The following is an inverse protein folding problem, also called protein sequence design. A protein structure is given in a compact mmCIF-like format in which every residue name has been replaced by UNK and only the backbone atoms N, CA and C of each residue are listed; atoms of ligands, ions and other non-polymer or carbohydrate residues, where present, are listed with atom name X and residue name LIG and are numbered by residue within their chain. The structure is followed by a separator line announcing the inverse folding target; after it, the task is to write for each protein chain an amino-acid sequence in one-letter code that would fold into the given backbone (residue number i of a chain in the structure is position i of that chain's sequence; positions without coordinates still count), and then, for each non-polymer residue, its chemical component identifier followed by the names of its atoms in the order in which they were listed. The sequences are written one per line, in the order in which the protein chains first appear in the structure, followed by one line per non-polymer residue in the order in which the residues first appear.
data_IF_192220603370
#
_entry.id   IF_192220603370
#
_cell.length_a   1.000
_cell.length_b   1.000
_cell.length_c   1.000
_cell.angle_alpha   90.00
_cell.angle_beta   90.00
_cell.angle_gamma   90.00
#
_symmetry.space_group_name_H-M   'P 1'
#
loop_
_entity.id
_entity.type
_entity.pdbx_description
1 polymer ?
#
# COMPACT_ATOMS: atom_id res chain seq x y z
N UNK A 1 40.39 13.22 39.23
CA UNK A 1 40.00 12.63 40.04
C UNK A 1 38.90 13.06 40.76
N UNK A 2 37.62 12.58 41.09
CA UNK A 2 36.87 11.51 40.99
C UNK A 2 35.72 11.08 40.74
N UNK A 3 35.42 9.65 40.19
CA UNK A 3 33.93 9.42 39.49
C UNK A 3 33.06 9.73 40.13
N UNK A 4 31.78 10.26 39.72
CA UNK A 4 30.32 10.09 39.95
C UNK A 4 29.94 8.65 39.95
N UNK A 5 29.87 8.64 41.25
CA UNK A 5 29.23 6.76 41.89
C UNK A 5 27.78 6.70 41.39
N UNK A 6 27.14 6.29 40.25
CA UNK A 6 25.57 5.26 41.01
C UNK A 6 25.73 4.11 41.78
N UNK A 7 24.61 4.69 42.85
CA UNK A 7 23.69 3.87 43.53
C UNK A 7 22.33 3.94 44.14
N UNK A 8 21.91 2.64 44.26
CA UNK A 8 20.93 2.17 43.70
C UNK A 8 20.04 2.48 44.79
N UNK A 9 18.41 2.67 44.00
CA UNK A 9 16.97 2.68 44.90
C UNK A 9 16.98 1.40 45.21
N UNK A 10 16.83 0.61 46.80
CA UNK A 10 16.66 -0.06 47.44
C UNK A 10 14.96 -0.27 47.70
N UNK A 11 14.25 -1.65 47.47
CA UNK A 11 12.91 -2.27 47.99
C UNK A 11 12.89 -1.72 49.18
N UNK A 12 11.35 -1.13 49.81
CA UNK A 12 10.97 -1.11 50.70
C UNK A 12 10.37 -2.48 50.82
N UNK A 13 10.12 -3.69 51.50
CA UNK A 13 9.22 -4.79 51.37
C UNK A 13 8.10 -3.84 52.52
N UNK A 14 6.85 -4.56 52.07
CA UNK A 14 5.72 -4.68 52.71
C UNK A 14 5.77 -5.41 53.61
N UNK A 15 5.31 -5.24 55.18
CA UNK A 15 4.80 -6.39 56.04
C UNK A 15 3.17 -6.33 55.91
N UNK A 16 2.62 -7.74 55.21
CA UNK A 16 1.57 -8.39 55.06
C UNK A 16 0.82 -8.17 56.86
N UNK A 17 -0.01 -8.07 56.90
CA UNK A 17 -1.15 -8.83 57.63
C UNK A 17 -2.18 -7.48 58.64
N UNK A 18 -3.47 -7.28 57.58
CA UNK A 18 -4.65 -7.21 58.79
C UNK A 18 -5.90 -7.29 57.94
N UNK A 19 -6.18 -8.29 57.86
CA UNK A 19 -8.15 -9.01 57.27
C UNK A 19 -9.20 -8.30 58.05
N UNK A 20 -9.62 -6.79 57.68
CA UNK A 20 -10.93 -6.93 58.47
C UNK A 20 -11.86 -6.18 57.33
N UNK A 21 -13.00 -7.40 56.52
CA UNK A 21 -14.10 -7.05 56.44
C UNK A 21 -14.57 -6.15 55.13
N UNK A 22 -14.61 -6.96 53.99
CA UNK A 22 -15.21 -6.24 52.35
C UNK A 22 -16.71 -5.79 52.99
N UNK A 23 -16.60 -4.54 53.00
CA UNK A 23 -17.87 -4.48 52.86
C UNK A 23 -18.55 -4.02 51.02
N UNK A 24 -20.17 -4.69 51.06
CA UNK A 24 -20.59 -4.73 49.85
C UNK A 24 -20.49 -3.41 48.81
N UNK A 25 -19.63 -2.73 49.53
CA UNK A 25 -19.93 -1.14 48.77
C UNK A 25 -18.21 -1.18 48.05
N UNK A 26 -17.54 -2.08 48.33
CA UNK A 26 -15.90 -2.38 47.43
C UNK A 26 -16.06 -2.69 46.11
N UNK A 27 -16.82 -4.21 46.64
CA UNK A 27 -17.05 -4.87 44.96
C UNK A 27 -17.40 -4.58 43.49
N UNK A 28 -18.47 -3.19 43.95
CA UNK A 28 -18.90 -2.46 42.54
C UNK A 28 -18.18 -1.84 41.93
N UNK A 29 -16.75 -1.61 42.23
CA UNK A 29 -15.76 -0.56 41.39
C UNK A 29 -14.75 -1.55 40.90
N UNK A 30 -14.96 -2.91 40.92
CA UNK A 30 -14.19 -4.39 39.93
C UNK A 30 -14.84 -4.58 38.82
N UNK A 31 -16.11 -4.57 38.68
CA UNK A 31 -16.49 -4.78 37.30
C UNK A 31 -16.75 -3.76 36.59
N UNK A 32 -16.30 -2.67 36.26
CA UNK A 32 -16.65 -1.44 35.35
C UNK A 32 -14.81 -0.97 34.84
N UNK A 33 -14.23 -2.56 34.94
CA UNK A 33 -12.77 -2.58 34.44
C UNK A 33 -12.94 -2.62 32.94
N UNK A 34 -13.81 -3.19 31.94
CA UNK A 34 -13.72 -3.58 30.37
C UNK A 34 -14.68 -2.64 29.41
N UNK A 35 -14.68 -0.98 30.30
CA UNK A 35 -15.60 -0.30 29.40
C UNK A 35 -14.31 1.25 28.89
N UNK A 36 -13.68 0.88 29.17
CA UNK A 36 -12.54 2.52 29.21
C UNK A 36 -11.06 2.57 28.03
N UNK A 37 -11.28 1.63 27.47
CA UNK A 37 -10.21 1.82 26.50
C UNK A 37 -11.00 1.83 25.18
N UNK A 38 -11.71 2.62 24.62
CA UNK A 38 -12.76 2.45 23.35
C UNK A 38 -13.66 4.02 23.10
N UNK A 39 -12.74 4.46 23.74
CA UNK A 39 -13.23 6.44 23.70
C UNK A 39 -12.00 7.01 22.95
N UNK A 40 -11.03 6.48 22.08
CA UNK A 40 -10.22 7.71 21.45
C UNK A 40 -10.08 7.47 20.28
N UNK A 41 -11.51 7.20 19.40
CA UNK A 41 -11.34 7.29 18.20
C UNK A 41 -12.92 7.41 17.93
N UNK A 42 -13.72 8.23 17.87
CA UNK A 42 -15.42 8.83 17.38
C UNK A 42 -16.31 8.83 18.49
N UNK A 43 -16.19 10.21 19.10
CA UNK A 43 -18.00 10.76 19.14
C UNK A 43 -17.22 12.02 19.60
N UNK A 44 -17.10 12.45 18.06
CA UNK A 44 -17.58 14.34 17.97
C UNK A 44 -18.75 14.50 17.65
N UNK A 45 -19.58 14.40 19.23
CA UNK A 45 -20.99 14.73 19.17
C UNK A 45 -20.82 16.61 19.00
N UNK A 46 -21.74 17.31 18.04
CA UNK A 46 -21.84 18.68 18.39
C UNK A 46 -21.91 19.39 19.31
N UNK A 47 -21.08 20.36 19.12
CA UNK A 47 -21.57 21.85 19.84
C UNK A 47 -21.13 21.79 21.37
N UNK A 48 -20.41 22.08 21.88
CA UNK A 48 -20.30 23.53 22.97
C UNK A 48 -18.75 23.89 23.15
N UNK A 49 -18.89 24.85 22.38
CA UNK A 49 -17.70 25.91 22.67
C UNK A 49 -17.43 26.06 24.03
N UNK A 50 -16.64 25.87 24.97
CA UNK A 50 -16.48 25.92 26.24
C UNK A 50 -16.59 27.37 26.78
N UNK A 51 -16.25 28.41 25.84
CA UNK A 51 -16.02 29.89 25.91
C UNK A 51 -16.91 31.00 24.83
N UNK A 52 -18.65 30.14 25.17
CA UNK A 52 -19.60 31.45 24.86
C UNK A 52 -19.21 31.83 23.05
N UNK A 53 -20.24 32.68 23.01
CA UNK A 53 -20.57 32.87 21.56
C UNK A 53 -19.34 33.63 20.91
N UNK A 54 -17.87 32.84 20.41
CA UNK A 54 -16.99 33.28 19.48
C UNK A 54 -17.61 33.72 18.10
N UNK A 55 -16.72 34.23 17.13
CA UNK A 55 -17.24 34.44 15.53
C UNK A 55 -17.05 33.26 15.09
N UNK A 56 -16.50 31.37 16.18
CA UNK A 56 -16.67 30.72 15.20
C UNK A 56 -18.38 29.79 15.20
N UNK A 57 -19.04 30.84 16.11
CA UNK A 57 -20.33 30.46 16.24
C UNK A 57 -21.69 30.49 14.75
N UNK A 58 -20.71 31.75 13.69
CA UNK A 58 -21.29 31.89 12.86
C UNK A 58 -21.15 30.90 11.25
N UNK A 59 -19.58 30.21 11.77
CA UNK A 59 -18.76 29.42 10.52
C UNK A 59 -19.47 28.07 10.67
N UNK A 60 -19.62 27.10 9.62
CA UNK A 60 -19.78 25.94 10.06
C UNK A 60 -18.80 24.87 9.93
N UNK A 61 -18.43 24.03 10.97
CA UNK A 61 -17.16 23.20 10.91
C UNK A 61 -16.69 22.65 9.30
N UNK A 62 -15.76 22.92 9.19
CA UNK A 62 -15.17 21.87 8.06
C UNK A 62 -14.18 20.68 8.46
N UNK A 63 -14.92 19.82 7.59
CA UNK A 63 -14.44 18.82 7.44
C UNK A 63 -12.51 18.47 7.43
N UNK A 64 -11.92 17.72 8.09
CA UNK A 64 -10.18 16.73 7.78
C UNK A 64 -10.48 17.23 6.39
N UNK A 65 -9.06 17.20 5.21
CA UNK A 65 -9.12 16.83 4.17
C UNK A 65 -8.91 14.98 4.35
N UNK A 66 -9.21 14.04 3.63
CA UNK A 66 -8.82 12.61 3.59
C UNK A 66 -6.68 12.55 3.58
N UNK A 67 -6.36 11.93 4.69
CA UNK A 67 -5.07 11.94 5.15
C UNK A 67 -4.22 12.96 5.57
N UNK A 68 -5.31 13.74 6.04
CA UNK A 68 -4.66 14.96 7.18
C UNK A 68 -5.20 15.37 8.50
N UNK A 69 -5.41 16.46 8.55
CA UNK A 69 -6.12 16.86 9.97
C UNK A 69 -5.99 18.34 10.05
N UNK A 70 -7.03 19.11 10.62
CA UNK A 70 -7.42 20.22 10.66
C UNK A 70 -7.45 20.55 11.80
N UNK A 71 -6.89 22.33 11.74
CA UNK A 71 -7.03 23.14 13.32
C UNK A 71 -7.73 24.16 13.08
N UNK A 72 -8.82 24.24 13.68
CA UNK A 72 -8.98 25.49 13.77
C UNK A 72 -9.67 26.36 15.17
N UNK A 73 -9.48 27.95 14.77
CA UNK A 73 -9.18 28.67 16.37
C UNK A 73 -9.75 30.06 15.63
N UNK A 74 -10.33 30.34 16.94
CA UNK A 74 -11.06 32.19 16.80
C UNK A 74 -9.61 32.90 17.27
N UNK A 75 -9.56 33.33 16.25
CA UNK A 75 -8.60 34.52 16.28
C UNK A 75 -9.11 36.07 16.69
N UNK A 76 -8.09 36.80 17.04
CA UNK A 76 -8.87 38.47 17.32
C UNK A 76 -9.72 39.16 16.41
N UNK A 77 -9.73 38.37 15.08
CA UNK A 77 -10.30 39.08 14.34
C UNK A 77 -10.96 38.64 13.27
N UNK A 78 -10.54 37.24 13.02
CA UNK A 78 -11.25 36.60 11.97
C UNK A 78 -11.58 34.69 13.12
N UNK A 79 -11.87 33.96 11.97
CA UNK A 79 -11.85 32.46 12.77
C UNK A 79 -11.18 31.74 11.51
N UNK A 80 -10.12 31.57 11.67
CA UNK A 80 -9.24 30.47 10.99
C UNK A 80 -9.16 28.83 10.88
N UNK A 81 -8.96 28.01 9.90
CA UNK A 81 -8.40 26.75 10.06
C UNK A 81 -8.16 26.27 8.82
N UNK A 82 -6.65 25.99 9.87
CA UNK A 82 -5.58 25.18 9.37
C UNK A 82 -5.67 24.24 8.90
N UNK A 83 -5.38 23.36 7.70
CA UNK A 83 -5.41 21.92 7.11
C UNK A 83 -4.31 21.43 7.16
N UNK A 84 -3.79 20.39 7.40
CA UNK A 84 -2.07 20.07 7.45
C UNK A 84 -2.46 18.62 6.77
N UNK A 85 -1.46 18.35 5.78
CA UNK A 85 -1.39 16.85 5.49
C UNK A 85 -0.56 15.95 6.59
N UNK A 86 -1.15 15.19 6.46
CA UNK A 86 -0.02 14.10 7.10
C UNK A 86 1.42 13.76 6.80
N UNK A 87 2.20 13.23 7.17
CA UNK A 87 3.52 12.80 6.83
C UNK A 87 3.75 11.84 5.46
N UNK A 88 4.52 12.51 4.21
CA UNK A 88 4.30 11.97 2.80
C UNK A 88 3.63 12.26 1.77
N UNK A 89 2.51 13.11 2.58
CA UNK A 89 1.33 13.57 1.76
C UNK A 89 1.25 15.08 1.47
N UNK A 90 0.62 15.84 0.43
CA UNK A 90 0.78 16.96 -0.06
C UNK A 90 -0.82 17.13 -0.61
N UNK A 91 -0.99 18.73 -1.11
CA UNK A 91 -1.82 19.21 -1.52
C UNK A 91 -1.66 19.19 -3.04
N UNK A 92 -2.17 19.73 -3.96
CA UNK A 92 -2.30 19.69 -5.69
C UNK A 92 -1.01 20.57 -5.41
N UNK A 93 -0.61 21.42 -4.97
CA UNK A 93 0.09 22.56 -5.34
C UNK A 93 1.38 22.54 -4.91
N UNK A 94 1.54 21.26 -3.70
CA UNK A 94 2.77 21.49 -3.21
C UNK A 94 2.69 21.84 -2.03
N UNK A 95 1.66 22.31 -1.37
CA UNK A 95 1.84 23.04 -0.06
C UNK A 95 1.58 21.15 0.94
N UNK A 96 2.27 21.41 2.25
CA UNK A 96 1.49 20.76 2.65
C UNK A 96 0.90 21.10 4.33
N UNK A 97 0.56 22.42 4.01
CA UNK A 97 -0.94 23.08 4.94
C UNK A 97 -1.00 24.32 4.05
N UNK A 98 -2.64 24.63 4.40
CA UNK A 98 -3.49 25.06 3.85
C UNK A 98 -4.32 25.84 4.73
N UNK A 99 -4.66 27.31 4.79
CA UNK A 99 -5.37 27.87 5.58
C UNK A 99 -6.45 28.31 4.85
N UNK A 100 -7.79 28.58 5.38
CA UNK A 100 -9.01 29.27 5.08
C UNK A 100 -9.26 30.08 6.39
N UNK A 101 -9.74 31.19 5.82
CA UNK A 101 -10.43 31.79 6.78
C UNK A 101 -12.13 32.07 6.39
N UNK A 102 -12.94 32.28 7.40
CA UNK A 102 -13.99 32.75 7.52
C UNK A 102 -14.68 33.95 7.80
N UNK A 103 -15.44 34.83 7.32
CA UNK A 103 -15.96 35.96 7.10
C UNK A 103 -16.79 35.81 8.18
N UNK A 104 -16.60 36.50 9.29
CA UNK A 104 -17.91 36.60 10.42
C UNK A 104 -19.14 37.16 10.22
N UNK A 105 -18.88 38.14 9.19
CA UNK A 105 -20.67 38.80 8.80
C UNK A 105 -21.24 37.70 8.26
N UNK A 106 -20.49 37.01 6.87
CA UNK A 106 -21.31 36.12 6.12
C UNK A 106 -21.30 34.30 6.43
N UNK A 107 -20.40 34.26 7.56
CA UNK A 107 -20.13 32.90 7.65
C UNK A 107 -19.64 31.71 6.87
N UNK A 108 -19.39 32.23 5.82
CA UNK A 108 -18.52 32.06 4.47
C UNK A 108 -17.27 31.86 4.64
N UNK A 109 -16.09 30.51 3.83
CA UNK A 109 -15.00 30.99 3.51
C UNK A 109 -14.48 31.30 1.98
N UNK A 110 -13.59 32.13 2.31
CA UNK A 110 -13.29 33.01 1.12
C UNK A 110 -12.98 32.06 0.10
N UNK A 111 -12.07 30.92 0.35
CA UNK A 111 -11.45 30.12 -0.69
C UNK A 111 -12.54 28.74 -0.97
N UNK A 112 -13.45 29.09 -0.53
CA UNK A 112 -14.69 27.96 -0.55
C UNK A 112 -14.77 27.18 0.35
N UNK A 113 -16.09 26.29 0.77
CA UNK A 113 -16.21 25.44 1.78
C UNK A 113 -15.61 23.83 2.77
N UNK A 114 -15.19 23.63 1.58
CA UNK A 114 -14.15 22.07 2.15
C UNK A 114 -12.57 22.14 1.60
N UNK A 115 -11.89 21.57 2.41
CA UNK A 115 -10.50 21.51 1.91
C UNK A 115 -9.95 20.70 0.99
N UNK A 116 -9.48 21.13 -0.22
CA UNK A 116 -8.83 19.63 -1.05
C UNK A 116 -7.90 18.41 -0.47
N UNK A 117 -8.21 17.32 -1.35
CA UNK A 117 -7.27 15.93 -0.84
C UNK A 117 -5.71 16.14 -0.62
N UNK A 118 -5.42 15.67 -0.20
CA UNK A 118 -4.38 15.55 0.78
C UNK A 118 -3.67 14.11 -0.73
N UNK A 119 -2.93 14.34 -1.73
CA UNK A 119 -2.27 13.47 -2.25
C UNK A 119 -0.78 12.52 -1.85
N UNK A 120 -0.30 11.70 -2.19
CA UNK A 120 0.64 11.06 -1.51
C UNK A 120 1.87 11.58 -2.66
N UNK A 121 2.50 11.33 -1.67
CA UNK A 121 4.29 11.87 -2.55
C UNK A 121 5.22 10.87 -2.12
N UNK A 122 5.87 10.71 -2.97
CA UNK A 122 6.70 9.69 -3.35
C UNK A 122 8.14 10.13 -3.80
N UNK A 123 8.92 9.85 -2.94
CA UNK A 123 10.72 10.33 -3.03
C UNK A 123 11.66 9.02 -2.77
N UNK A 124 12.54 9.12 -3.99
CA UNK A 124 12.26 9.82 -5.61
C UNK A 124 10.57 9.65 -5.97
N UNK A 125 10.48 10.49 -6.81
CA UNK A 125 9.32 10.23 -7.90
C UNK A 125 9.24 8.76 -8.47
N UNK A 126 7.74 8.32 -8.68
CA UNK A 126 7.51 7.33 -9.91
C UNK A 126 7.91 7.05 -10.78
N UNK A 127 8.85 6.72 -11.59
CA UNK A 127 8.95 6.48 -12.89
C UNK A 127 8.01 5.98 -13.97
N UNK A 128 8.32 5.91 -15.16
CA UNK A 128 7.61 5.29 -16.37
C UNK A 128 6.24 5.17 -15.94
N UNK A 129 5.29 6.03 -15.90
CA UNK A 129 3.97 5.90 -15.82
C UNK A 129 3.43 5.82 -14.29
N UNK A 130 4.48 5.31 -13.58
CA UNK A 130 3.95 5.19 -12.52
C UNK A 130 3.40 6.07 -11.20
N UNK A 131 2.14 5.91 -10.54
CA UNK A 131 1.46 6.42 -9.63
C UNK A 131 1.81 6.70 -8.20
N UNK A 132 1.63 7.74 -7.94
CA UNK A 132 2.35 7.24 -6.19
C UNK A 132 0.64 7.03 -5.46
N UNK A 133 0.73 5.65 -4.57
CA UNK A 133 -0.39 5.21 -4.23
C UNK A 133 -0.85 5.80 -2.75
N UNK A 134 0.81 5.08 -1.88
CA UNK A 134 0.75 6.04 -0.54
C UNK A 134 2.18 6.49 -0.65
N UNK A 135 2.75 7.28 0.64
CA UNK A 135 3.95 7.38 0.63
C UNK A 135 5.01 7.03 0.20
N UNK A 136 5.95 7.25 -0.58
CA UNK A 136 6.96 6.20 -0.99
C UNK A 136 6.70 5.20 -1.55
N UNK A 137 5.07 4.74 -1.95
CA UNK A 137 4.33 3.29 -2.31
C UNK A 137 4.15 3.61 -4.04
N UNK A 138 4.98 3.32 -5.04
CA UNK A 138 4.28 3.64 -6.38
C UNK A 138 3.79 2.45 -6.50
N UNK A 139 2.22 2.56 -7.73
CA UNK A 139 1.46 1.76 -8.53
C UNK A 139 2.08 2.02 -10.21
N UNK A 140 2.99 0.87 -10.55
CA UNK A 140 3.47 1.10 -11.45
C UNK A 140 2.46 0.62 -12.49
N UNK A 141 2.81 0.74 -13.92
CA UNK A 141 2.14 0.92 -15.25
C UNK A 141 2.44 -0.83 -15.26
N UNK A 142 1.33 -1.49 -16.24
CA UNK A 142 2.08 -2.79 -17.02
C UNK A 142 3.23 -2.68 -17.92
N UNK A 143 4.53 -4.03 -17.11
CA UNK A 143 5.26 -4.25 -17.67
C UNK A 143 6.39 -3.04 -17.15
N UNK A 144 5.87 -2.51 -15.87
CA UNK A 144 7.29 -1.63 -14.92
C UNK A 144 7.14 -2.49 -13.49
N UNK A 145 8.10 -2.24 -12.94
CA UNK A 145 8.48 -2.74 -11.50
C UNK A 145 9.74 -2.37 -11.02
N UNK A 146 9.74 -2.53 -9.53
CA UNK A 146 10.59 -1.99 -8.49
C UNK A 146 10.01 -0.74 -7.72
N UNK A 147 10.86 -0.34 -6.90
CA UNK A 147 10.17 0.64 -5.73
C UNK A 147 9.34 1.66 -6.34
N UNK A 148 10.33 2.17 -7.41
CA UNK A 148 9.95 3.40 -8.33
C UNK A 148 9.64 3.36 -9.17
N UNK A 149 9.18 1.85 -9.47
CA UNK A 149 9.13 1.72 -11.57
C UNK A 149 10.04 1.86 -12.07
N UNK A 150 11.12 1.64 -11.54
CA UNK A 150 12.17 2.10 -12.31
C UNK A 150 13.31 0.65 -13.13
N UNK A 151 12.38 -0.32 -12.95
CA UNK A 151 12.77 -1.36 -13.50
C UNK A 151 11.67 -1.49 -15.00
N UNK A 152 11.97 -2.43 -16.26
CA UNK A 152 11.44 -2.96 -16.95
C UNK A 152 10.73 -4.95 -15.95
N UNK A 153 9.66 -4.78 -15.42
CA UNK A 153 9.50 -6.22 -15.18
C UNK A 153 9.66 -6.64 -16.72
N UNK A 154 9.93 -7.45 -16.71
CA UNK A 154 10.50 -8.40 -18.31
C UNK A 154 9.32 -9.22 -18.57
N UNK A 155 8.29 -8.18 -19.31
CA UNK A 155 7.02 -8.46 -18.88
C UNK A 155 5.74 -7.24 -18.96
N UNK A 156 6.24 -6.50 -19.66
CA UNK A 156 5.05 -5.95 -20.45
C UNK A 156 3.68 -7.22 -20.58
N UNK A 157 2.16 -7.00 -20.85
CA UNK A 157 0.82 -7.96 -21.30
C UNK A 157 1.68 -8.49 -22.19
N UNK A 158 2.44 -10.28 -21.61
CA UNK A 158 2.81 -10.79 -22.73
C UNK A 158 4.03 -11.60 -22.78
N UNK A 159 4.86 -11.47 -21.20
CA UNK A 159 6.38 -12.27 -20.66
C UNK A 159 5.57 -13.28 -19.89
N UNK A 160 6.61 -14.06 -19.25
CA UNK A 160 6.98 -15.24 -18.78
C UNK A 160 7.62 -15.00 -16.90
N UNK A 161 6.80 -15.56 -16.27
CA UNK A 161 7.25 -15.39 -15.24
C UNK A 161 8.36 -15.68 -14.29
N UNK A 162 9.49 -15.98 -15.21
CA UNK A 162 10.68 -17.02 -15.03
C UNK A 162 11.41 -16.05 -15.48
N UNK A 163 11.67 -15.01 -15.99
CA UNK A 163 12.94 -13.79 -15.53
C UNK A 163 14.23 -14.27 -15.78
N UNK A 164 14.69 -14.65 -17.30
CA UNK A 164 15.61 -14.71 -18.03
C UNK A 164 15.31 -14.84 -19.47
N UNK A 165 16.16 -13.73 -20.05
CA UNK A 165 16.01 -13.81 -21.87
C UNK A 165 15.08 -12.84 -22.35
N UNK A 166 15.59 -12.14 -23.26
CA UNK A 166 14.67 -11.18 -24.38
C UNK A 166 14.26 -12.08 -25.20
N UNK A 167 12.83 -12.46 -24.75
CA UNK A 167 11.94 -13.01 -25.27
C UNK A 167 10.44 -12.29 -25.24
N UNK A 168 10.31 -11.35 -25.35
CA UNK A 168 9.05 -10.75 -25.23
C UNK A 168 7.91 -10.93 -26.64
N UNK A 169 8.68 -12.03 -27.51
CA UNK A 169 7.92 -12.48 -28.88
C UNK A 169 7.40 -13.57 -28.52
N UNK A 170 7.82 -14.25 -27.60
CA UNK A 170 7.80 -15.66 -28.01
C UNK A 170 6.87 -16.37 -27.20
N UNK A 171 5.00 -16.79 -27.59
CA UNK A 171 4.31 -17.38 -26.65
C UNK A 171 4.97 -18.89 -25.77
N UNK A 172 4.70 -18.75 -24.65
CA UNK A 172 5.01 -19.93 -23.91
C UNK A 172 4.71 -21.42 -25.05
N UNK A 173 4.79 -22.63 -25.09
CA UNK A 173 4.20 -23.39 -25.66
C UNK A 173 3.60 -24.48 -24.57
N UNK A 174 2.43 -24.93 -24.90
CA UNK A 174 1.92 -26.02 -23.71
C UNK A 174 2.44 -27.18 -23.92
N UNK A 175 3.26 -28.17 -22.77
CA UNK A 175 3.51 -29.51 -23.27
C UNK A 175 2.08 -30.24 -24.02
N UNK A 176 2.71 -31.48 -24.91
CA UNK A 176 1.75 -32.42 -25.23
C UNK A 176 1.02 -33.07 -24.47
N UNK A 177 -0.17 -34.08 -24.71
CA UNK A 177 -1.07 -35.02 -23.84
C UNK A 177 0.21 -36.04 -23.62
N UNK A 178 0.42 -36.57 -22.53
CA UNK A 178 1.55 -37.54 -21.88
C UNK A 178 3.09 -37.35 -22.92
N UNK A 179 3.32 -35.99 -22.55
CA UNK A 179 5.26 -35.67 -22.90
C UNK A 179 5.12 -34.58 -21.69
N UNK A 180 6.49 -34.25 -22.20
CA UNK A 180 6.77 -33.22 -21.55
C UNK A 180 7.61 -32.45 -22.38
N UNK A 181 7.61 -30.65 -22.05
CA UNK A 181 8.34 -29.79 -22.62
C UNK A 181 9.71 -29.35 -21.89
N UNK A 182 10.31 -29.17 -22.33
CA UNK A 182 11.96 -28.46 -21.95
C UNK A 182 12.26 -26.99 -23.26
N UNK A 183 11.96 -25.81 -22.45
CA UNK A 183 12.74 -24.88 -23.70
C UNK A 183 13.80 -24.20 -23.00
N UNK A 184 14.82 -24.00 -23.99
CA UNK A 184 15.75 -22.98 -23.30
C UNK A 184 16.40 -22.17 -24.29
N UNK A 185 17.17 -21.00 -23.36
CA UNK A 185 17.74 -19.77 -24.66
C UNK A 185 18.99 -19.98 -24.68
N UNK A 186 19.09 -20.46 -26.28
CA UNK A 186 20.67 -20.10 -26.70
C UNK A 186 20.79 -19.24 -27.01
N UNK A 187 21.92 -18.41 -27.19
CA UNK A 187 22.38 -16.55 -27.47
C UNK A 187 21.82 -16.51 -28.64
N UNK A 188 21.29 -17.16 -29.46
CA UNK A 188 20.74 -16.77 -31.11
C UNK A 188 19.40 -17.49 -31.35
N UNK A 189 18.92 -18.63 -30.59
CA UNK A 189 17.65 -19.11 -31.00
C UNK A 189 16.91 -19.53 -29.81
N UNK A 190 15.43 -19.50 -29.32
CA UNK A 190 14.88 -19.94 -28.68
C UNK A 190 13.89 -21.49 -29.02
N UNK A 191 14.14 -22.47 -28.54
CA UNK A 191 14.50 -23.51 -28.84
C UNK A 191 13.64 -23.83 -27.99
N UNK A 192 12.39 -24.97 -28.08
CA UNK A 192 11.47 -25.66 -27.70
C UNK A 192 11.74 -27.22 -28.06
N UNK A 193 11.89 -28.13 -26.63
CA UNK A 193 11.86 -29.46 -27.02
C UNK A 193 10.75 -29.97 -26.29
N UNK A 194 9.45 -30.87 -26.91
CA UNK A 194 9.35 -31.93 -26.42
C UNK A 194 9.40 -33.34 -26.51
N UNK A 195 9.00 -33.56 -25.46
CA UNK A 195 9.09 -35.66 -25.36
C UNK A 195 8.00 -36.20 -24.69
N UNK A 196 7.78 -37.08 -25.31
CA UNK A 196 6.67 -38.22 -25.17
C UNK A 196 7.07 -39.04 -23.59
N UNK A 197 6.25 -39.57 -23.09
CA UNK A 197 6.61 -39.98 -21.62
C UNK A 197 6.93 -41.64 -22.30
N UNK A 198 7.44 -42.46 -21.82
CA UNK A 198 7.47 -43.63 -21.72
C UNK A 198 6.30 -45.00 -22.92
N UNK A 199 6.21 -46.00 -23.74
CA UNK A 199 5.29 -46.21 -24.45
C UNK A 199 4.88 -45.41 -24.98
N UNK A 200 4.65 -44.14 -25.32
CA UNK A 200 3.98 -43.20 -26.39
C UNK A 200 5.35 -42.45 -27.65
N UNK A 201 4.38 -42.19 -28.64
CA UNK A 201 5.75 -41.50 -29.80
C UNK A 201 4.59 -40.63 -30.55
N UNK A 202 4.96 -39.55 -31.34
CA UNK A 202 4.26 -38.41 -31.79
C UNK A 202 3.62 -39.55 -33.33
N UNK A 203 3.07 -38.81 -34.13
CA UNK A 203 2.46 -39.51 -34.81
C UNK A 203 3.44 -39.79 -36.00
N UNK A 204 4.82 -39.13 -36.38
CA UNK A 204 5.92 -39.56 -37.14
C UNK A 204 6.83 -40.44 -36.53
N UNK A 205 6.09 -41.16 -35.69
CA UNK A 205 7.17 -42.20 -34.52
C UNK A 205 8.26 -41.72 -34.57
N UNK A 206 8.28 -40.46 -33.76
CA UNK A 206 9.54 -39.93 -33.35
C UNK A 206 9.07 -39.97 -31.80
N UNK A 207 10.04 -39.97 -31.12
CA UNK A 207 10.06 -39.63 -29.19
C UNK A 207 9.82 -38.11 -28.52
N UNK A 208 10.92 -37.39 -29.88
CA UNK A 208 10.89 -36.03 -29.71
C UNK A 208 10.72 -35.26 -30.75
N UNK A 209 10.46 -33.92 -30.38
CA UNK A 209 9.66 -33.10 -31.61
C UNK A 209 10.90 -32.17 -30.94
N UNK A 210 11.40 -30.73 -31.95
CA UNK A 210 11.74 -29.44 -31.42
C UNK A 210 11.15 -28.39 -32.22
N UNK A 211 11.05 -27.23 -31.85
CA UNK A 211 10.60 -26.11 -32.23
C UNK A 211 11.22 -24.85 -31.86
N UNK A 212 11.52 -24.15 -33.19
CA UNK A 212 12.31 -23.10 -33.02
C UNK A 212 11.42 -21.80 -33.02
N UNK A 213 11.92 -20.85 -32.58
CA UNK A 213 10.79 -19.56 -32.40
C UNK A 213 11.66 -18.22 -33.00
N UNK A 214 11.33 -17.65 -34.12
CA UNK A 214 12.00 -16.80 -34.68
C UNK A 214 11.63 -15.36 -34.03
N UNK A 215 13.00 -14.77 -33.07
CA UNK A 215 12.53 -13.61 -31.86
C UNK A 215 12.22 -12.73 -32.71
N UNK A 216 12.44 -12.34 -33.97
CA UNK A 216 11.51 -10.91 -34.48
C UNK A 216 10.34 -11.02 -34.90
N UNK A 217 9.34 -11.97 -34.88
CA UNK A 217 8.58 -12.37 -35.60
C UNK A 217 7.62 -12.96 -34.16
N UNK A 218 8.22 -13.48 -33.06
CA UNK A 218 7.46 -14.25 -31.93
C UNK A 218 7.35 -15.55 -32.57
N UNK A 219 6.99 -15.92 -34.18
CA UNK A 219 6.37 -17.00 -34.35
C UNK A 219 6.96 -18.11 -34.48
N UNK A 220 6.54 -19.68 -34.26
CA UNK A 220 7.36 -21.15 -34.56
C UNK A 220 7.20 -21.14 -35.82
N UNK A 221 8.39 -21.65 -36.36
CA UNK A 221 8.33 -22.08 -37.74
C UNK A 221 7.62 -23.38 -38.39
N UNK A 222 7.30 -24.07 -37.13
CA UNK A 222 6.82 -25.57 -37.14
C UNK A 222 5.14 -25.11 -36.49
N UNK A 223 4.75 -24.37 -36.11
CA UNK A 223 3.48 -23.78 -36.07
C UNK A 223 3.10 -23.67 -34.32
N UNK A 224 1.85 -23.53 -33.92
CA UNK A 224 1.62 -22.90 -32.59
C UNK A 224 1.81 -23.85 -31.67
N UNK A 225 1.80 -24.79 -31.65
CA UNK A 225 1.51 -25.76 -30.61
C UNK A 225 1.96 -27.30 -31.21
N UNK A 226 2.35 -27.96 -29.88
CA UNK A 226 2.57 -29.55 -30.16
C UNK A 226 2.21 -30.46 -30.66
N UNK A 227 2.41 -31.70 -31.79
CA UNK A 227 0.92 -32.62 -31.59
C UNK A 227 1.17 -33.72 -30.18
N UNK A 228 0.08 -34.65 -29.99
CA UNK A 228 -0.42 -35.42 -28.97
C UNK A 228 0.50 -36.69 -29.24
N UNK A 229 0.53 -36.96 -28.09
CA UNK A 229 1.56 -38.44 -27.91
C UNK A 229 0.74 -39.31 -27.89
N UNK A 230 0.83 -40.79 -28.91
CA UNK A 230 -0.12 -41.76 -29.50
C UNK A 230 0.70 -42.71 -28.68
N UNK A 231 -0.12 -43.72 -28.13
CA UNK A 231 0.85 -45.32 -27.99
C UNK A 231 1.29 -45.89 -28.53
N UNK A 232 2.35 -46.35 -28.38
CA UNK A 232 3.39 -47.30 -29.30
C UNK A 232 2.35 -48.61 -29.01
#
# INVERSE_FOLDING_TARGET
MRRLMKRPCQHMGFPMSFFLATSRRQQRRQHEWTGRHKRQFGDFRRGSNPFGPGTSGVCKPLAAPTDGQINCGDFTIFYRCTAQCNSGYEFDNGDSTIQKDCDPMTGQFFSGPAFPKCIPTCSPACQNGGTCVQPNVCSCAPGWNGTFCESLDGGGPGSNPFGFGNLGACKPLAAPTDGQINCGDSTIFYQCTAQCNSGYEFDNGDSTIQKDCDPMTGQFFSGPAFPKCIRK
#
